data_IF_852834605617
#
_entry.id   IF_852834605617
#
_cell.length_a   1.000
_cell.length_b   1.000
_cell.length_c   1.000
_cell.angle_alpha   90.00
_cell.angle_beta   90.00
_cell.angle_gamma   90.00
#
_symmetry.space_group_name_H-M   'P 1'
#
loop_
_entity.id
_entity.type
_entity.pdbx_description
1 polymer ?
#
# COMPACT_ATOMS: atom_id res chain seq x y z
N UNK A 1 8.39 -2.77 16.52
CA UNK A 1 9.13 -3.94 15.33
C UNK A 1 8.30 -4.88 15.28
N UNK A 2 7.43 -4.80 14.25
CA UNK A 2 6.41 -5.69 13.63
C UNK A 2 7.10 -6.90 13.30
N UNK A 3 8.09 -6.93 12.98
CA UNK A 3 8.91 -8.62 11.99
C UNK A 3 9.00 -8.99 13.61
N UNK A 4 9.07 -8.64 14.67
CA UNK A 4 9.21 -9.37 16.05
C UNK A 4 7.73 -9.84 16.64
N UNK A 5 6.89 -9.26 16.50
CA UNK A 5 5.70 -9.43 17.06
C UNK A 5 4.96 -10.64 15.66
N UNK A 6 5.17 -10.32 14.74
CA UNK A 6 4.79 -11.31 13.79
C UNK A 6 5.38 -12.55 14.18
N UNK A 7 7.01 -12.97 14.07
CA UNK A 7 7.70 -14.24 14.33
C UNK A 7 7.25 -14.66 15.81
N UNK A 8 6.71 -13.75 17.14
CA UNK A 8 5.92 -14.32 18.33
C UNK A 8 4.85 -15.04 17.63
N UNK A 9 3.77 -14.21 17.42
CA UNK A 9 2.54 -14.59 16.91
C UNK A 9 2.30 -15.47 16.45
N UNK A 10 3.03 -15.77 15.26
CA UNK A 10 3.39 -17.02 14.56
C UNK A 10 3.21 -18.64 14.72
N UNK A 11 3.71 -18.09 16.21
CA UNK A 11 4.06 -18.90 17.12
C UNK A 11 5.90 -20.08 16.97
N UNK A 12 6.87 -19.06 16.49
CA UNK A 12 8.16 -19.59 16.43
C UNK A 12 8.43 -18.99 17.85
N UNK A 13 9.66 -20.01 17.62
CA UNK A 13 10.46 -20.15 19.39
C UNK A 13 11.19 -18.93 19.67
N UNK A 14 11.38 -18.77 20.55
CA UNK A 14 11.89 -16.97 21.24
C UNK A 14 13.10 -16.83 20.85
N UNK A 15 13.96 -17.41 20.67
CA UNK A 15 15.46 -17.26 19.71
C UNK A 15 15.42 -17.09 18.48
N UNK A 16 14.07 -17.50 17.61
CA UNK A 16 14.19 -16.99 16.28
C UNK A 16 13.89 -15.53 16.15
N UNK A 17 14.80 -14.27 16.07
CA UNK A 17 15.11 -12.79 15.87
C UNK A 17 13.42 -12.56 14.93
N UNK A 18 13.26 -11.03 14.84
CA UNK A 18 12.26 -10.72 14.34
C UNK A 18 12.96 -9.08 14.09
N UNK A 19 13.10 -8.92 12.80
CA UNK A 19 13.53 -7.04 12.91
C UNK A 19 12.92 -6.66 11.88
N UNK A 20 12.03 -5.31 12.04
CA UNK A 20 11.47 -4.45 10.79
C UNK A 20 12.67 -3.67 9.99
N UNK A 21 12.17 -3.50 8.61
CA UNK A 21 12.95 -2.28 7.98
C UNK A 21 11.69 -1.44 7.29
N UNK A 22 12.33 -0.07 7.57
CA UNK A 22 11.24 0.74 6.40
C UNK A 22 11.99 1.61 5.96
N UNK A 23 11.67 1.38 4.42
CA UNK A 23 12.59 1.94 2.60
C UNK A 23 11.08 2.76 2.63
N UNK A 24 10.22 3.36 3.02
CA UNK A 24 9.19 3.97 2.26
C UNK A 24 8.45 2.45 1.10
N UNK A 25 8.00 2.91 0.30
CA UNK A 25 7.63 1.62 -0.87
C UNK A 25 8.54 0.60 -1.59
N UNK A 26 10.12 0.77 -1.15
CA UNK A 26 10.92 -0.09 -1.28
C UNK A 26 11.37 -0.95 0.18
N UNK A 27 9.93 -0.90 1.02
CA UNK A 27 10.73 -1.53 1.84
C UNK A 27 10.54 -3.18 1.89
N UNK A 28 9.74 -3.50 0.88
CA UNK A 28 9.94 -5.42 0.32
C UNK A 28 10.82 -5.90 0.18
N UNK A 29 11.12 -5.22 -1.11
CA UNK A 29 12.39 -5.58 -1.46
C UNK A 29 13.66 -5.22 -0.73
N UNK A 30 14.12 -4.57 -0.09
CA UNK A 30 15.22 -4.15 1.44
C UNK A 30 14.92 -5.40 2.57
N UNK A 31 13.67 -5.79 2.61
CA UNK A 31 13.29 -7.15 3.14
C UNK A 31 14.21 -8.11 2.87
N UNK A 32 13.88 -8.42 1.82
CA UNK A 32 14.43 -9.53 0.62
C UNK A 32 15.88 -9.62 0.44
N UNK A 33 16.30 -8.23 0.56
CA UNK A 33 17.70 -7.78 0.23
C UNK A 33 19.20 -8.15 1.01
N UNK A 34 18.25 -7.54 2.39
CA UNK A 34 18.65 -7.79 3.75
C UNK A 34 18.87 -9.47 4.05
N UNK A 35 18.10 -9.79 3.69
CA UNK A 35 17.85 -11.75 4.41
C UNK A 35 19.07 -12.42 3.35
N UNK A 36 19.19 -12.06 2.08
CA UNK A 36 19.58 -12.32 1.26
C UNK A 36 21.21 -12.27 1.52
N UNK A 37 21.50 -11.27 2.02
CA UNK A 37 23.03 -10.94 2.73
C UNK A 37 23.52 -11.32 3.77
N UNK A 38 22.51 -11.57 4.46
CA UNK A 38 22.66 -12.12 5.53
C UNK A 38 23.00 -14.09 5.32
N UNK A 39 22.24 -14.83 4.28
CA UNK A 39 22.57 -15.72 3.84
C UNK A 39 23.79 -15.91 3.06
N UNK A 40 23.93 -15.18 2.13
CA UNK A 40 25.49 -14.86 1.82
C UNK A 40 26.82 -14.86 2.51
N UNK A 41 26.50 -14.15 4.02
CA UNK A 41 27.03 -13.67 4.75
C UNK A 41 27.82 -15.12 5.98
N UNK A 42 26.96 -16.00 5.59
CA UNK A 42 26.53 -16.95 6.45
C UNK A 42 26.33 -16.64 8.26
N UNK A 43 25.73 -15.71 7.99
CA UNK A 43 25.30 -15.05 9.43
C UNK A 43 24.02 -16.05 9.65
N UNK A 44 23.17 -16.25 8.50
CA UNK A 44 21.95 -17.04 8.54
C UNK A 44 22.29 -18.32 7.78
N UNK A 45 21.08 -19.23 8.14
CA UNK A 45 20.47 -20.45 6.63
C UNK A 45 19.46 -20.20 6.40
N UNK A 46 18.34 -19.56 7.14
CA UNK A 46 17.15 -19.86 6.79
C UNK A 46 16.63 -18.09 6.78
N UNK A 47 16.06 -17.01 6.26
CA UNK A 47 15.39 -16.15 6.47
C UNK A 47 14.05 -15.82 5.31
N UNK A 48 13.21 -15.27 6.76
CA UNK A 48 12.15 -14.43 5.56
C UNK A 48 11.57 -13.49 5.32
N UNK A 49 11.69 -12.98 4.44
CA UNK A 49 11.36 -11.19 4.31
C UNK A 49 9.83 -11.40 3.76
N UNK A 50 9.03 -10.82 4.70
CA UNK A 50 7.83 -10.12 4.23
C UNK A 50 7.53 -8.48 4.19
N UNK A 51 6.01 -8.12 4.27
CA UNK A 51 5.52 -7.11 4.68
C UNK A 51 4.36 -6.84 4.88
N UNK A 52 3.84 -6.28 5.83
CA UNK A 52 2.53 -5.50 6.14
C UNK A 52 2.57 -3.73 6.07
N UNK A 53 1.30 -3.93 5.33
CA UNK A 53 0.93 -1.99 5.24
C UNK A 53 -0.86 -2.24 6.29
N UNK A 54 -0.42 -1.37 7.23
CA UNK A 54 -2.14 -0.68 7.57
C UNK A 54 -2.22 1.05 7.29
N UNK A 55 -2.46 1.51 6.37
CA UNK A 55 -2.69 2.94 6.04
C UNK A 55 -3.78 3.21 6.98
N UNK A 56 -5.06 2.72 7.39
CA UNK A 56 -5.82 3.32 7.77
C UNK A 56 -5.60 3.46 9.27
N UNK A 57 -4.43 2.50 10.11
CA UNK A 57 -4.24 2.59 11.42
C UNK A 57 -3.42 3.62 11.72
N UNK A 58 -2.10 3.84 10.57
CA UNK A 58 -1.05 4.43 10.88
C UNK A 58 -1.32 5.79 10.00
N UNK A 59 -2.05 6.28 9.05
CA UNK A 59 -2.50 7.76 8.41
C UNK A 59 -3.73 8.24 8.43
N UNK A 60 -3.92 8.20 10.01
CA UNK A 60 -4.67 8.90 10.40
C UNK A 60 -4.77 10.47 11.56
N UNK A 61 -5.75 10.85 11.77
CA UNK A 61 -5.37 11.96 13.10
C UNK A 61 -4.70 11.94 14.14
N UNK A 62 -4.20 9.95 14.40
CA UNK A 62 -3.84 10.01 15.82
C UNK A 62 -2.19 9.51 15.27
N UNK A 63 -1.96 9.65 13.71
CA UNK A 63 -0.68 10.03 13.79
C UNK A 63 0.53 10.99 14.06
N UNK A 64 1.26 10.77 14.50
CA UNK A 64 2.49 11.42 15.34
C UNK A 64 3.27 12.60 13.89
N UNK A 65 2.56 13.87 14.66
CA UNK A 65 3.41 14.92 12.96
C UNK A 65 3.86 15.92 14.24
N UNK A 66 4.78 15.54 15.07
CA UNK A 66 5.28 16.31 15.98
C UNK A 66 6.41 17.22 15.69
N UNK A 67 7.14 17.54 15.10
CA UNK A 67 8.49 18.40 14.03
C UNK A 67 8.73 16.95 13.60
N UNK A 68 7.73 16.45 12.41
CA UNK A 68 8.15 15.34 11.62
C UNK A 68 8.84 16.17 10.21
N UNK A 69 9.00 17.35 10.15
CA UNK A 69 9.98 17.91 9.06
C UNK A 69 10.71 18.86 9.61
N UNK A 70 11.66 18.57 9.39
CA UNK A 70 13.41 19.89 9.21
C UNK A 70 13.00 20.77 8.28
N UNK A 71 13.29 21.74 9.20
CA UNK A 71 13.43 23.52 8.68
C UNK A 71 14.41 23.90 7.52
N UNK A 72 15.66 23.00 8.35
CA UNK A 72 16.72 23.07 7.40
C UNK A 72 16.97 22.49 6.35
N UNK A 73 16.60 21.24 6.25
CA UNK A 73 16.15 20.58 4.97
C UNK A 73 15.33 21.02 3.69
N UNK A 74 14.18 21.38 4.81
CA UNK A 74 13.23 22.62 3.19
C UNK A 74 13.61 23.84 2.89
N UNK A 75 14.64 24.11 3.88
CA UNK A 75 15.06 25.31 3.20
C UNK A 75 16.13 24.85 1.78
N UNK A 76 16.97 23.58 2.33
CA UNK A 76 17.97 23.19 1.19
C UNK A 76 17.30 22.47 0.21
N UNK A 77 16.03 22.03 0.20
CA UNK A 77 15.48 20.49 -0.52
C UNK A 77 14.37 21.25 -0.68
N UNK A 78 13.44 22.15 -1.09
CA UNK A 78 12.12 22.57 -0.32
C UNK A 78 10.74 21.79 -1.03
N UNK A 79 11.23 20.66 -1.69
CA UNK A 79 10.52 19.95 -2.40
C UNK A 79 10.47 18.20 -1.11
N UNK A 80 11.12 17.99 -0.37
CA UNK A 80 11.89 16.62 0.32
C UNK A 80 10.46 16.29 0.55
N UNK A 81 9.23 17.01 1.43
CA UNK A 81 7.78 16.57 1.67
C UNK A 81 6.99 16.68 1.25
N UNK A 82 7.29 17.15 -0.58
CA UNK A 82 6.41 16.87 -1.66
C UNK A 82 5.35 15.59 -1.38
N UNK A 83 4.06 15.91 -1.76
CA UNK A 83 3.12 14.84 -1.29
C UNK A 83 3.39 13.72 -2.45
N UNK A 84 3.32 12.47 -2.64
CA UNK A 84 2.80 11.47 -3.89
C UNK A 84 2.08 12.29 -4.65
N UNK A 85 0.96 13.07 -4.38
CA UNK A 85 -0.30 13.19 -5.98
C UNK A 85 0.39 15.03 -6.28
N UNK A 86 1.44 15.51 -5.30
CA UNK A 86 2.29 16.18 -6.32
C UNK A 86 3.36 15.61 -7.32
N UNK A 87 4.04 15.37 -6.43
CA UNK A 87 5.00 14.58 -7.70
C UNK A 87 4.85 14.13 -8.76
N UNK A 88 2.76 13.27 -8.46
CA UNK A 88 2.57 12.41 -9.73
C UNK A 88 1.91 13.61 -11.07
N UNK A 89 1.67 15.10 -10.35
CA UNK A 89 1.63 16.29 -11.29
C UNK A 89 2.69 16.80 -12.07
N UNK A 90 4.01 16.64 -10.69
CA UNK A 90 5.15 17.30 -11.62
C UNK A 90 5.62 16.06 -12.84
N UNK A 91 5.50 15.44 -12.28
CA UNK A 91 5.98 13.93 -13.55
C UNK A 91 5.08 14.44 -14.96
N UNK A 92 3.60 14.07 -14.43
CA UNK A 92 2.76 14.56 -15.72
C UNK A 92 2.93 15.60 -16.89
N UNK A 93 3.16 16.68 -15.80
CA UNK A 93 3.75 17.66 -16.63
C UNK A 93 4.83 17.87 -17.43
N UNK A 94 5.97 17.25 -16.47
CA UNK A 94 7.36 17.41 -16.95
C UNK A 94 6.91 16.33 -18.59
N UNK A 95 6.52 15.16 -18.35
CA UNK A 95 6.65 13.86 -20.02
C UNK A 95 5.39 14.73 -20.55
N UNK A 96 4.50 15.31 -20.09
CA UNK A 96 3.79 15.35 -21.18
C UNK A 96 2.56 14.30 -21.20
N UNK A 97 2.21 13.48 -20.06
CA UNK A 97 1.94 12.84 -19.87
C UNK A 97 -0.47 13.02 -19.73
N UNK A 98 -0.64 12.69 -20.49
CA UNK A 98 -2.28 13.04 -20.53
C UNK A 98 -3.40 12.41 -19.44
N UNK A 99 -4.38 12.92 -19.06
CA UNK A 99 -5.21 12.42 -18.64
C UNK A 99 -5.55 10.84 -19.38
N UNK A 100 -6.25 11.23 -20.51
CA UNK A 100 -6.54 9.89 -21.31
C UNK A 100 -5.42 8.82 -20.83
N UNK A 101 -4.18 9.20 -21.38
CA UNK A 101 -3.39 8.08 -21.30
C UNK A 101 -3.10 7.33 -19.63
N UNK A 102 -3.75 8.41 -18.72
CA UNK A 102 -3.34 7.77 -17.12
C UNK A 102 -4.74 6.76 -17.22
N UNK A 103 -5.82 7.20 -17.92
CA UNK A 103 -7.37 6.92 -17.66
C UNK A 103 -7.03 5.31 -18.32
N UNK A 104 -6.55 5.20 -19.74
CA UNK A 104 -6.91 4.11 -20.50
C UNK A 104 -5.72 2.94 -19.61
N UNK A 105 -4.20 3.39 -18.97
CA UNK A 105 -3.29 2.78 -17.94
C UNK A 105 -4.69 2.12 -17.06
N UNK A 106 -4.90 3.23 -16.21
CA UNK A 106 -5.74 2.70 -15.27
C UNK A 106 -7.22 1.46 -15.31
N UNK A 107 -7.61 1.75 -16.70
CA UNK A 107 -8.81 0.68 -17.11
C UNK A 107 -7.74 -0.72 -17.01
N UNK A 108 -7.04 -0.69 -17.70
CA UNK A 108 -6.25 -1.54 -18.59
C UNK A 108 -5.86 -2.63 -16.65
N UNK A 109 -5.41 -1.78 -15.94
CA UNK A 109 -4.29 -2.20 -14.77
C UNK A 109 -6.09 -3.02 -14.06
N UNK A 110 -6.89 -2.53 -13.92
CA UNK A 110 -8.33 -3.00 -13.22
C UNK A 110 -8.67 -4.26 -14.39
N UNK A 111 -8.89 -4.26 -15.35
CA UNK A 111 -8.84 -5.56 -16.64
C UNK A 111 -7.76 -6.60 -16.29
N UNK A 112 -6.78 -5.83 -16.30
CA UNK A 112 -6.07 -7.25 -16.09
C UNK A 112 -5.76 -8.34 -14.33
N UNK A 113 -6.17 -7.43 -13.54
CA UNK A 113 -6.29 -7.69 -12.57
C UNK A 113 -7.52 -8.40 -12.06
N UNK A 114 -8.90 -8.27 -12.83
CA UNK A 114 -9.57 -9.03 -12.92
C UNK A 114 -9.87 -10.36 -13.69
N UNK A 115 -8.65 -10.14 -14.27
CA UNK A 115 -8.91 -11.25 -15.51
C UNK A 115 -7.60 -12.63 -14.93
N UNK A 116 -6.50 -11.80 -14.00
CA UNK A 116 -5.69 -12.67 -13.30
C UNK A 116 -6.62 -13.40 -12.00
N UNK A 117 -7.49 -12.71 -11.31
CA UNK A 117 -8.49 -13.23 -10.30
C UNK A 117 -9.34 -14.55 -10.70
N UNK A 118 -10.14 -14.28 -11.98
CA UNK A 118 -11.19 -14.95 -12.49
C UNK A 118 -10.09 -15.96 -12.99
N UNK A 119 -9.41 -16.45 -13.53
CA UNK A 119 -8.38 -17.57 -14.05
C UNK A 119 -7.62 -18.22 -12.60
N UNK A 120 -7.96 -17.56 -11.45
CA UNK A 120 -7.56 -18.27 -10.34
C UNK A 120 -5.88 -17.95 -10.32
N UNK A 121 -5.06 -17.20 -10.45
CA UNK A 121 -3.95 -16.84 -10.76
C UNK A 121 -3.33 -16.96 -8.95
N UNK A 122 -4.11 -16.17 -8.23
CA UNK A 122 -3.58 -15.70 -7.02
C UNK A 122 -4.18 -16.58 -5.91
N UNK A 123 -4.84 -17.93 -6.60
CA UNK A 123 -5.43 -19.19 -5.80
C UNK A 123 -4.78 -19.65 -4.32
N UNK A 124 -3.23 -19.72 -5.22
CA UNK A 124 -2.16 -20.51 -4.17
C UNK A 124 -0.95 -19.45 -3.51
N UNK A 125 -1.72 -18.50 -3.46
CA UNK A 125 -0.93 -17.43 -2.37
C UNK A 125 -1.91 -16.83 -1.41
N UNK A 126 -3.07 -16.71 -1.76
CA UNK A 126 -4.44 -16.14 -1.01
C UNK A 126 -4.62 -17.26 0.21
N UNK A 127 -4.22 -16.62 1.51
CA UNK A 127 -4.68 -17.52 2.87
C UNK A 127 -5.56 -16.89 3.07
N UNK A 128 -6.94 -17.53 3.56
CA UNK A 128 -8.44 -16.74 4.47
C UNK A 128 -8.26 -16.00 5.54
N UNK A 129 -8.95 -15.19 5.70
CA UNK A 129 -8.56 -14.35 6.84
C UNK A 129 -9.93 -14.16 7.76
N UNK A 130 -10.09 -14.69 8.63
CA UNK A 130 -11.39 -14.54 9.87
C UNK A 130 -11.13 -12.88 10.12
N UNK A 131 -12.13 -12.19 10.48
CA UNK A 131 -11.72 -10.94 11.07
C UNK A 131 -13.34 -10.52 11.20
N UNK A 132 -13.37 -9.40 12.05
CA UNK A 132 -14.57 -8.51 11.98
C UNK A 132 -14.77 -7.48 11.45
N UNK A 133 -15.78 -7.30 9.88
CA UNK A 133 -15.61 -5.72 9.34
C UNK A 133 -16.88 -4.65 10.65
N UNK A 134 -16.55 -3.88 10.44
CA UNK A 134 -17.35 -2.39 11.12
C UNK A 134 -17.56 -1.95 10.14
N UNK A 135 -19.51 -1.89 10.34
CA UNK A 135 -19.73 -1.29 9.51
C UNK A 135 -20.66 0.12 9.87
N UNK A 136 -21.00 1.08 9.36
CA UNK A 136 -21.37 2.18 9.39
C UNK A 136 -22.39 2.22 9.13
N UNK A 137 -23.67 2.29 9.40
CA UNK A 137 -25.13 2.97 8.90
C UNK A 137 -25.21 4.22 8.86
N UNK A 138 -25.06 5.56 7.55
CA UNK A 138 -24.70 6.28 6.84
C UNK A 138 -25.99 7.29 7.44
N UNK A 139 -26.98 6.50 7.50
CA UNK A 139 -28.34 7.77 8.19
C UNK A 139 -28.47 7.44 9.50
N UNK A 140 -28.31 6.43 10.26
CA UNK A 140 -28.21 6.28 11.79
C UNK A 140 -27.03 6.74 12.23
N UNK A 141 -26.16 6.51 11.86
CA UNK A 141 -24.92 6.64 12.48
C UNK A 141 -24.10 5.79 13.55
N UNK A 142 -25.41 4.80 13.11
CA UNK A 142 -24.95 3.57 13.67
C UNK A 142 -23.81 2.44 13.65
N UNK A 143 -22.91 2.01 14.16
CA UNK A 143 -22.11 0.97 13.71
C UNK A 143 -22.39 -0.20 14.34
N UNK A 144 -22.18 -1.03 13.26
CA UNK A 144 -21.97 -2.56 13.84
C UNK A 144 -21.03 -3.33 13.15
N UNK A 145 -21.37 -4.42 13.71
CA UNK A 145 -19.86 -5.78 13.64
C UNK A 145 -20.49 -6.82 12.80
N UNK A 146 -19.62 -7.67 11.63
CA UNK A 146 -20.00 -8.80 11.21
C UNK A 146 -18.46 -9.64 11.11
N UNK A 147 -18.70 -10.50 11.43
CA UNK A 147 -17.86 -11.50 11.24
C UNK A 147 -17.85 -12.16 9.96
N UNK A 148 -16.85 -11.85 9.02
CA UNK A 148 -16.71 -12.18 7.73
C UNK A 148 -15.40 -12.85 7.14
N UNK A 149 -15.09 -13.82 6.21
CA UNK A 149 -14.02 -14.34 5.82
C UNK A 149 -13.33 -13.49 4.59
N UNK A 150 -12.45 -13.22 4.63
CA UNK A 150 -12.04 -12.32 3.59
C UNK A 150 -10.87 -13.64 2.64
N UNK A 151 -11.44 -14.08 1.33
CA UNK A 151 -10.90 -14.94 0.58
C UNK A 151 -10.02 -14.63 -0.69
N UNK A 152 -10.31 -13.10 -0.58
CA UNK A 152 -9.36 -12.57 -2.21
C UNK A 152 -9.19 -11.03 -1.92
N UNK A 153 -8.72 -10.59 -2.86
CA UNK A 153 -8.33 -8.97 -2.24
C UNK A 153 -9.34 -8.05 -2.87
N UNK A 154 -9.52 -7.16 -2.72
CA UNK A 154 -11.05 -6.43 -2.57
C UNK A 154 -10.80 -5.23 -3.57
N UNK A 155 -9.42 -4.84 -3.63
CA UNK A 155 -9.05 -3.61 -4.19
C UNK A 155 -9.49 -3.66 -5.47
N UNK A 156 -9.75 -4.29 -6.39
CA UNK A 156 -10.01 -4.33 -7.92
C UNK A 156 -11.61 -4.13 -8.06
N UNK A 157 -11.54 -3.07 -8.90
CA UNK A 157 -13.16 -2.76 -9.53
C UNK A 157 -13.21 -2.87 -10.89
N UNK A 158 -14.10 -4.28 -10.72
CA UNK A 158 -14.29 -4.73 -12.35
C UNK A 158 -14.86 -4.14 -13.30
N UNK A 159 -16.24 -3.22 -12.35
CA UNK A 159 -16.95 -2.01 -13.22
C UNK A 159 -16.53 -0.98 -13.80
N UNK A 160 -14.93 -0.87 -13.70
CA UNK A 160 -14.30 0.14 -13.83
C UNK A 160 -14.43 0.53 -15.63
N UNK A 161 -14.77 1.72 -16.24
CA UNK A 161 -14.89 1.94 -17.42
C UNK A 161 -14.37 3.13 -18.01
N UNK A 162 -13.75 3.24 -19.18
CA UNK A 162 -13.23 5.07 -19.77
C UNK A 162 -14.22 5.80 -19.45
N UNK A 163 -15.36 5.74 -19.81
CA UNK A 163 -16.42 6.66 -19.30
C UNK A 163 -16.12 7.62 -17.60
N UNK A 164 -16.50 6.23 -17.10
CA UNK A 164 -16.59 6.87 -15.63
C UNK A 164 -15.39 7.12 -15.27
N UNK A 165 -13.94 6.59 -15.62
CA UNK A 165 -12.41 7.37 -15.41
C UNK A 165 -12.54 9.06 -16.05
N UNK A 166 -13.08 9.38 -17.16
CA UNK A 166 -12.73 10.46 -17.51
C UNK A 166 -14.02 11.66 -16.83
N UNK A 167 -15.11 11.21 -16.74
CA UNK A 167 -15.75 11.59 -15.91
C UNK A 167 -15.12 12.09 -14.35
N UNK A 168 -14.04 11.51 -13.50
CA UNK A 168 -13.54 11.87 -12.58
C UNK A 168 -12.82 13.63 -12.09
N UNK A 169 -13.08 14.27 -11.25
CA UNK A 169 -12.50 15.13 -12.11
C UNK A 169 -10.98 15.45 -10.90
N UNK A 170 -9.90 16.11 -11.77
CA UNK A 170 -8.76 16.01 -10.85
C UNK A 170 -8.97 16.74 -9.71
N UNK A 171 -7.62 15.83 -8.97
CA UNK A 171 -7.83 15.47 -7.42
C UNK A 171 -7.11 17.29 -6.92
N UNK A 172 -6.65 17.65 -8.05
CA UNK A 172 -5.20 18.90 -7.37
C UNK A 172 -5.95 20.29 -8.05
N UNK A 173 -7.25 20.23 -8.54
CA UNK A 173 -8.33 21.43 -9.63
C UNK A 173 -8.14 21.37 -10.77
N UNK A 174 -9.00 22.17 -11.33
CA UNK A 174 -9.84 22.12 -12.90
C UNK A 174 -8.29 21.84 -14.09
N UNK A 175 -7.20 22.69 -13.40
CA UNK A 175 -6.14 22.69 -14.40
C UNK A 175 -5.32 21.52 -14.18
N UNK A 176 -5.63 20.72 -13.14
CA UNK A 176 -4.16 19.62 -13.34
C UNK A 176 -4.44 18.48 -13.79
N UNK A 177 -3.12 17.53 -13.67
CA UNK A 177 -3.28 16.55 -14.79
C UNK A 177 -3.39 15.19 -14.07
N UNK A 178 -4.00 15.41 -12.34
CA UNK A 178 -4.24 14.32 -12.14
C UNK A 178 -5.51 14.55 -11.21
#
# INVERSE_FOLDING_TARGET
>A
NIGRLAAISSGLPVHVPGMSVDRQCASGLMAIAIGAKQIACKEMDIVVGGGVESISLVQNEFSNKYKSQDKLLMKNKPDIYMSMIDTAEVVANRYNISREKQDEYALQSQQRTYNAQNNGYFNDEIIPVKTTKVLKNIESNQTFYEEVEITKDECNRPSTDIEGLSNLKPVMGENSFI
#
